data_IF_811267176441
#
_entry.id   IF_811267176441
#
_cell.length_a   1.000
_cell.length_b   1.000
_cell.length_c   1.000
_cell.angle_alpha   90.00
_cell.angle_beta   90.00
_cell.angle_gamma   90.00
#
_symmetry.space_group_name_H-M   'P 1'
#
loop_
_entity.id
_entity.type
_entity.pdbx_description
1 polymer ?
#
# COMPACT_ATOMS: atom_id res chain seq x y z
N UNK A 1 11.20 -53.39 -66.62
CA UNK A 1 10.52 -54.75 -66.52
C UNK A 1 10.14 -54.82 -65.00
N UNK A 2 8.43 -55.07 -65.48
CA UNK A 2 7.35 -54.91 -63.94
C UNK A 2 8.08 -54.31 -62.60
N UNK A 3 7.06 -53.40 -61.91
CA UNK A 3 5.77 -53.67 -61.44
C UNK A 3 5.80 -53.94 -60.03
N UNK A 4 5.46 -53.07 -59.12
CA UNK A 4 4.66 -53.59 -58.71
C UNK A 4 4.14 -52.04 -57.43
N UNK A 5 2.85 -51.61 -57.55
CA UNK A 5 2.08 -51.02 -57.22
C UNK A 5 2.01 -51.64 -55.54
N UNK A 6 2.04 -51.06 -54.02
CA UNK A 6 1.33 -51.17 -53.19
C UNK A 6 0.71 -49.91 -52.80
N UNK A 7 -0.66 -49.54 -52.54
CA UNK A 7 -1.46 -49.08 -52.19
C UNK A 7 -1.42 -49.54 -50.64
N UNK A 8 -0.82 -48.90 -49.58
CA UNK A 8 -1.72 -49.37 -47.98
C UNK A 8 -2.43 -47.81 -47.76
N UNK A 9 -3.40 -48.01 -47.72
CA UNK A 9 -4.97 -47.85 -46.85
C UNK A 9 -4.45 -47.08 -45.39
N UNK A 10 -4.03 -46.26 -45.30
CA UNK A 10 -3.96 -45.59 -43.31
C UNK A 10 -5.12 -45.14 -43.20
N UNK A 11 -5.80 -46.39 -42.32
CA UNK A 11 -6.88 -45.70 -41.22
C UNK A 11 -7.00 -44.88 -40.06
N UNK A 12 -6.80 -43.01 -40.39
CA UNK A 12 -6.65 -42.30 -39.00
C UNK A 12 -7.66 -42.60 -38.14
N UNK A 13 -6.85 -43.27 -36.85
CA UNK A 13 -7.86 -43.21 -35.41
C UNK A 13 -8.28 -41.59 -35.29
N UNK A 14 -9.23 -41.01 -34.66
CA UNK A 14 -9.64 -39.71 -34.18
C UNK A 14 -9.78 -40.23 -33.16
N UNK A 15 -8.54 -39.81 -32.36
CA UNK A 15 -8.79 -40.15 -31.12
C UNK A 15 -9.59 -38.83 -30.10
N UNK A 16 -10.54 -38.73 -29.71
CA UNK A 16 -11.17 -37.64 -29.00
C UNK A 16 -10.98 -37.36 -27.71
N UNK A 17 -9.98 -36.80 -26.83
CA UNK A 17 -9.65 -36.70 -25.89
C UNK A 17 -10.89 -35.73 -25.50
N UNK A 18 -11.53 -36.19 -24.26
CA UNK A 18 -12.61 -35.63 -23.65
C UNK A 18 -11.60 -34.82 -22.36
N UNK A 19 -11.18 -33.74 -22.26
CA UNK A 19 -10.75 -33.09 -21.19
C UNK A 19 -11.98 -33.00 -20.17
N UNK A 20 -11.87 -33.90 -18.99
CA UNK A 20 -12.32 -33.75 -17.72
C UNK A 20 -12.16 -32.64 -16.96
N UNK A 21 -12.77 -31.40 -16.84
CA UNK A 21 -12.82 -30.16 -15.84
C UNK A 21 -13.26 -31.04 -14.97
N UNK A 22 -12.40 -31.21 -13.91
CA UNK A 22 -12.50 -31.20 -12.77
C UNK A 22 -12.35 -30.41 -12.16
N UNK A 23 -13.18 -29.65 -11.21
CA UNK A 23 -12.97 -28.47 -10.25
C UNK A 23 -12.17 -29.16 -8.95
N UNK A 24 -10.80 -28.47 -9.63
CA UNK A 24 -10.48 -29.01 -8.52
C UNK A 24 -10.44 -27.45 -7.28
N UNK A 25 -10.72 -27.78 -6.30
CA UNK A 25 -11.35 -26.47 -5.25
C UNK A 25 -9.99 -25.89 -5.01
N UNK A 26 -9.39 -24.86 -4.93
CA UNK A 26 -8.86 -24.32 -5.04
C UNK A 26 -8.69 -23.73 -3.27
N UNK A 27 -8.38 -24.56 -2.49
CA UNK A 27 -7.49 -24.27 -1.15
C UNK A 27 -7.64 -22.46 -1.12
N UNK A 28 -8.30 -21.63 -0.80
CA UNK A 28 -8.24 -20.57 -0.81
C UNK A 28 -7.10 -19.93 -0.09
N UNK A 29 -5.69 -19.88 -0.02
CA UNK A 29 -5.03 -19.27 0.67
C UNK A 29 -5.22 -18.21 0.70
N UNK A 30 -5.65 -17.20 1.57
CA UNK A 30 -5.97 -16.01 1.69
C UNK A 30 -4.40 -14.92 1.51
N UNK A 31 -4.02 -14.94 -0.02
CA UNK A 31 -2.75 -13.67 -0.47
C UNK A 31 -3.14 -12.89 0.45
N UNK A 32 -2.73 -12.26 1.21
CA UNK A 32 -2.64 -11.08 1.87
C UNK A 32 -2.26 -10.14 0.48
N UNK A 33 -3.61 -9.78 0.03
CA UNK A 33 -3.58 -8.40 -0.91
C UNK A 33 -2.73 -7.35 -0.89
N UNK A 34 -1.28 -7.64 -0.79
CA UNK A 34 -0.35 -6.30 -1.51
C UNK A 34 -1.26 -5.62 -1.89
N UNK A 35 -1.86 -4.12 -1.33
CA UNK A 35 -2.72 -3.66 -2.17
C UNK A 35 -1.60 -2.30 -2.98
N UNK A 36 -1.70 -3.03 -4.21
CA UNK A 36 -1.32 -1.68 -5.48
C UNK A 36 -1.71 0.19 -5.18
N UNK A 37 -0.71 0.74 -5.72
CA UNK A 37 -0.82 2.24 -5.54
C UNK A 37 -2.52 2.10 -6.19
N UNK A 38 -3.81 2.84 -5.56
CA UNK A 38 -4.63 2.94 -6.43
C UNK A 38 -4.67 4.47 -7.11
N UNK A 39 -4.01 5.35 -6.87
CA UNK A 39 -4.01 7.00 -7.56
C UNK A 39 -5.18 7.74 -7.20
N UNK A 40 -5.67 6.99 -5.53
CA UNK A 40 -6.70 8.26 -5.00
C UNK A 40 -5.77 8.91 -3.83
N UNK A 41 -5.67 9.95 -3.32
CA UNK A 41 -5.27 10.48 -1.80
C UNK A 41 -6.18 10.78 -1.25
N UNK A 42 -5.87 10.74 0.22
CA UNK A 42 -6.66 11.33 1.29
C UNK A 42 -5.46 12.32 2.11
N UNK A 43 -6.45 13.60 2.69
CA UNK A 43 -5.33 13.80 2.97
C UNK A 43 -5.65 14.57 4.49
N UNK A 44 -4.65 14.50 5.71
CA UNK A 44 -4.96 14.58 6.80
C UNK A 44 -3.94 16.45 7.30
N UNK A 45 -5.34 17.28 7.37
CA UNK A 45 -4.67 18.04 7.38
C UNK A 45 -3.76 19.17 8.82
N UNK A 46 -3.02 19.32 9.24
CA UNK A 46 -2.31 19.91 10.52
C UNK A 46 -2.09 21.24 10.32
N UNK A 47 -3.07 21.93 11.62
CA UNK A 47 -2.86 23.08 11.87
C UNK A 47 -2.75 23.05 13.14
N UNK A 48 -3.51 24.01 14.23
CA UNK A 48 -4.07 23.80 15.91
C UNK A 48 -4.58 22.52 16.00
N UNK A 49 -5.03 21.46 15.56
CA UNK A 49 -5.32 19.98 15.77
C UNK A 49 -5.10 19.57 14.54
N UNK A 50 -4.96 18.06 14.05
CA UNK A 50 -5.50 17.23 13.17
C UNK A 50 -6.39 16.62 12.86
N UNK A 51 -6.72 17.50 11.04
CA UNK A 51 -7.87 17.17 10.52
C UNK A 51 -8.16 16.47 9.55
N UNK A 52 -8.50 14.97 9.21
CA UNK A 52 -9.71 14.53 10.24
C UNK A 52 -8.05 13.75 11.21
N UNK A 53 -8.50 13.15 12.53
CA UNK A 53 -7.91 12.40 13.41
C UNK A 53 -7.98 10.95 13.06
N UNK A 54 -9.35 11.42 12.28
CA UNK A 54 -9.41 9.40 12.29
C UNK A 54 -10.19 9.46 10.53
N UNK A 55 -9.36 8.76 9.67
CA UNK A 55 -9.22 8.59 8.81
C UNK A 55 -9.73 6.90 7.95
N UNK A 56 -10.27 6.84 7.07
CA UNK A 56 -10.53 5.39 6.58
C UNK A 56 -10.40 5.66 5.45
N UNK A 57 -9.50 4.41 4.34
CA UNK A 57 -8.79 4.34 3.65
C UNK A 57 -9.36 3.20 2.54
N UNK A 58 -8.72 2.70 1.71
CA UNK A 58 -8.52 1.36 1.01
C UNK A 58 -6.89 1.13 0.77
N UNK A 59 -6.61 0.14 1.01
CA UNK A 59 -5.63 -0.75 0.85
C UNK A 59 -4.80 0.33 -0.58
N UNK A 60 -3.68 1.02 -0.62
CA UNK A 60 -2.39 1.08 -2.10
C UNK A 60 -3.16 2.85 -1.69
N UNK A 61 -4.77 2.94 -1.17
CA UNK A 61 -4.57 4.52 -1.58
C UNK A 61 -3.81 5.35 -0.39
N UNK A 62 -3.09 7.09 -1.51
CA UNK A 62 -2.46 7.51 -0.57
C UNK A 62 -2.49 8.42 0.40
N UNK A 63 -2.25 7.75 1.85
CA UNK A 63 -2.75 9.17 2.81
C UNK A 63 -2.10 10.29 3.13
N UNK A 64 -1.92 11.39 2.62
CA UNK A 64 -1.06 12.51 2.58
C UNK A 64 -1.26 13.71 4.15
N UNK A 65 -0.02 13.51 4.57
CA UNK A 65 -0.11 14.93 5.90
C UNK A 65 0.28 16.60 5.19
N UNK A 66 -0.33 16.96 5.35
CA UNK A 66 -0.15 18.62 4.77
C UNK A 66 -0.14 19.27 6.39
N UNK A 67 1.01 20.27 6.25
CA UNK A 67 1.59 20.84 7.11
C UNK A 67 1.01 22.19 6.66
N UNK A 68 0.43 23.21 7.79
CA UNK A 68 -0.70 24.23 7.46
C UNK A 68 -0.37 25.31 8.52
N UNK A 69 0.88 25.14 9.19
CA UNK A 69 1.28 25.89 10.48
C UNK A 69 2.61 26.87 9.93
N UNK A 70 2.72 27.30 10.90
CA UNK A 70 3.82 28.46 10.76
C UNK A 70 5.54 27.65 10.81
N UNK A 71 4.88 26.65 11.92
CA UNK A 71 6.13 25.76 12.58
C UNK A 71 6.15 24.67 11.71
N UNK A 72 7.64 23.93 11.89
CA UNK A 72 7.82 22.76 11.51
C UNK A 72 6.71 21.26 12.43
N UNK A 73 6.72 20.54 11.85
CA UNK A 73 6.10 19.34 12.98
C UNK A 73 6.18 18.45 12.25
N UNK A 74 7.09 17.51 13.55
CA UNK A 74 7.32 15.98 12.90
C UNK A 74 6.28 14.90 12.83
N UNK A 75 5.90 14.37 12.01
CA UNK A 75 4.69 12.91 11.61
C UNK A 75 5.57 11.84 12.08
N UNK A 76 4.85 11.21 13.25
CA UNK A 76 5.63 9.74 13.40
C UNK A 76 4.37 8.66 12.88
N UNK A 77 4.62 7.78 12.88
CA UNK A 77 3.69 6.27 12.45
C UNK A 77 4.75 5.85 13.77
N UNK A 78 3.23 4.86 14.49
CA UNK A 78 3.74 4.13 15.44
C UNK A 78 3.93 2.86 15.14
N UNK A 79 3.33 2.78 13.90
CA UNK A 79 3.57 0.90 13.57
C UNK A 79 4.83 0.79 12.70
N UNK A 80 5.73 -0.14 12.80
CA UNK A 80 6.66 -0.29 11.56
C UNK A 80 6.05 -0.04 10.25
N UNK A 81 6.68 0.83 9.37
CA UNK A 81 6.55 1.28 7.68
C UNK A 81 6.92 -0.23 6.79
N UNK A 82 7.97 -1.43 7.31
CA UNK A 82 8.57 -1.79 6.51
C UNK A 82 7.40 -2.97 6.48
N UNK A 83 7.22 -3.63 4.86
CA UNK A 83 6.42 -3.99 4.32
C UNK A 83 5.04 -4.34 4.56
N UNK A 84 4.55 -2.79 5.05
CA UNK A 84 3.08 -2.25 5.15
C UNK A 84 2.94 -1.31 4.47
N UNK A 85 3.55 -0.23 3.59
CA UNK A 85 3.85 0.33 2.83
C UNK A 85 4.02 0.08 1.12
N UNK A 86 3.87 0.56 0.38
CA UNK A 86 3.37 0.38 -1.08
C UNK A 86 4.47 1.82 -1.74
N UNK A 87 4.23 2.93 -1.27
CA UNK A 87 4.82 4.16 -1.69
C UNK A 87 4.91 5.04 -0.93
N UNK A 88 5.76 5.75 -1.06
CA UNK A 88 6.15 6.75 0.02
C UNK A 88 6.92 7.81 -0.52
N UNK A 89 6.77 8.94 0.00
CA UNK A 89 6.41 10.39 -0.25
C UNK A 89 6.99 11.39 1.16
N UNK A 90 8.03 11.58 0.94
CA UNK A 90 8.68 12.58 2.39
C UNK A 90 9.12 12.05 3.48
N UNK A 91 8.66 10.56 3.77
CA UNK A 91 9.08 9.53 4.61
C UNK A 91 10.47 8.87 3.74
N UNK A 92 11.62 9.47 4.52
CA UNK A 92 13.09 9.05 3.94
C UNK A 92 13.73 8.02 4.59
N UNK A 93 14.87 7.09 4.00
CA UNK A 93 15.45 6.59 5.31
C UNK A 93 16.52 7.50 5.17
N UNK A 94 16.91 7.71 6.89
CA UNK A 94 17.92 8.10 7.95
C UNK A 94 19.04 6.92 6.70
N UNK A 95 20.46 7.59 7.17
CA UNK A 95 21.10 7.31 5.97
C UNK A 95 21.74 5.93 7.26
N UNK A 96 21.39 5.05 6.45
CA UNK A 96 22.30 3.32 6.74
C UNK A 96 21.75 2.90 7.78
N UNK A 97 20.27 2.88 8.63
CA UNK A 97 19.52 1.87 9.64
C UNK A 97 18.22 2.54 9.27
N UNK A 98 17.60 1.36 8.78
CA UNK A 98 15.88 0.74 9.07
C UNK A 98 15.12 1.94 8.59
N UNK A 99 13.99 1.46 8.51
CA UNK A 99 13.00 2.15 7.38
C UNK A 99 12.77 4.11 9.06
N UNK A 100 12.82 5.49 8.56
CA UNK A 100 12.48 6.15 9.50
C UNK A 100 10.90 5.88 9.69
N UNK A 101 10.19 5.56 10.62
CA UNK A 101 8.53 5.81 11.03
C UNK A 101 8.59 7.18 11.37
N UNK A 102 9.39 8.23 11.15
CA UNK A 102 8.75 9.96 11.29
C UNK A 102 9.44 10.59 10.16
N UNK A 103 9.18 11.69 9.40
CA UNK A 103 9.48 12.74 8.66
C UNK A 103 8.82 14.18 9.30
N UNK A 104 9.65 15.30 9.18
CA UNK A 104 9.27 16.76 9.60
C UNK A 104 9.44 17.57 8.44
N UNK A 105 8.14 18.31 8.59
CA UNK A 105 7.04 19.13 7.75
C UNK A 105 7.24 20.57 7.81
N UNK A 106 8.01 21.08 6.99
CA UNK A 106 8.12 22.89 7.45
C UNK A 106 6.61 22.84 6.90
N UNK A 107 6.52 24.40 7.28
CA UNK A 107 5.35 25.07 6.87
C UNK A 107 5.10 24.84 5.16
N UNK A 108 3.96 24.48 4.87
CA UNK A 108 3.28 24.51 3.88
C UNK A 108 3.80 22.59 3.16
N UNK A 109 4.72 21.93 3.38
CA UNK A 109 5.35 20.85 3.11
C UNK A 109 4.30 19.64 3.40
N UNK A 110 4.80 18.82 2.49
CA UNK A 110 3.65 17.51 2.91
C UNK A 110 4.43 15.84 2.87
N UNK A 111 4.04 14.99 3.35
CA UNK A 111 4.26 13.65 3.34
C UNK A 111 3.14 12.70 2.93
N UNK A 112 3.86 11.23 2.07
CA UNK A 112 2.55 10.44 2.14
C UNK A 112 2.95 9.14 1.86
N UNK A 113 2.18 8.26 2.45
CA UNK A 113 2.42 6.73 2.59
C UNK A 113 1.16 6.17 1.50
N UNK A 114 1.37 4.98 1.01
CA UNK A 114 0.20 4.23 0.43
C UNK A 114 0.02 3.14 1.23
N UNK A 115 -0.56 2.57 2.52
CA UNK A 115 -0.69 1.45 3.23
C UNK A 115 -1.28 0.39 2.45
N UNK A 116 -0.55 -0.96 2.29
CA UNK A 116 -0.52 -1.98 1.54
C UNK A 116 -1.28 -2.90 2.02
N UNK A 117 -1.39 -3.15 3.49
CA UNK A 117 -2.16 -3.87 4.32
C UNK A 117 -3.66 -3.36 5.20
N UNK A 118 -4.38 -3.92 5.33
CA UNK A 118 -5.29 -3.90 5.52
C UNK A 118 -5.34 -3.99 7.92
N UNK A 119 -5.68 -2.75 8.35
CA UNK A 119 -5.53 -2.68 9.37
C UNK A 119 -5.69 -1.63 10.05
N UNK A 120 -5.72 -0.70 11.26
CA UNK A 120 -5.43 0.23 12.19
C UNK A 120 -4.01 1.07 12.39
N UNK A 121 -3.73 1.58 11.65
CA UNK A 121 -2.29 2.71 11.76
C UNK A 121 -2.48 3.88 12.61
N UNK A 122 -1.49 3.85 13.96
CA UNK A 122 -1.34 4.94 14.54
C UNK A 122 -0.54 5.83 14.24
N UNK A 123 -0.53 7.35 14.28
CA UNK A 123 0.12 8.01 14.46
C UNK A 123 0.22 9.33 15.30
N UNK A 124 1.22 10.28 15.27
CA UNK A 124 1.43 10.85 16.35
C UNK A 124 2.01 12.36 15.89
N UNK A 125 1.76 13.42 15.81
CA UNK A 125 2.23 14.62 15.71
C UNK A 125 2.62 15.86 16.43
N UNK A 126 3.95 16.37 16.29
CA UNK A 126 4.53 16.77 17.13
C UNK A 126 5.35 17.98 16.67
N UNK A 127 5.43 19.81 17.12
CA UNK A 127 6.08 20.35 16.85
C UNK A 127 7.86 19.92 17.07
N UNK A 128 7.95 19.97 15.75
CA UNK A 128 9.78 19.59 15.45
C UNK A 128 10.74 20.40 16.78
N UNK A 129 10.15 22.22 17.05
CA UNK A 129 11.55 22.45 18.20
C UNK A 129 10.36 22.43 19.09
N UNK A 130 10.79 22.58 20.50
CA UNK A 130 10.27 23.25 21.64
C UNK A 130 10.01 24.54 21.47
N UNK A 131 8.54 24.68 20.28
CA UNK A 131 7.70 26.09 20.33
C UNK A 131 6.76 25.64 21.55
N UNK A 132 6.94 27.02 22.16
CA UNK A 132 5.51 27.00 23.17
C UNK A 132 3.81 27.19 22.57
N UNK A 133 4.23 26.43 21.33
CA UNK A 133 2.38 26.46 20.51
C UNK A 133 2.11 25.30 20.78
N UNK A 134 1.67 24.64 21.53
CA UNK A 134 0.95 23.60 21.90
C UNK A 134 -0.44 23.60 20.32
N UNK A 135 -0.31 21.81 20.07
CA UNK A 135 -1.22 21.65 19.33
C UNK A 135 -2.37 20.76 20.57
N UNK A 136 -4.01 20.44 19.84
CA UNK A 136 -4.62 20.72 20.61
C UNK A 136 -4.94 18.46 20.37
N UNK A 137 -4.93 18.51 19.26
CA UNK A 137 -4.84 17.08 19.18
C UNK A 137 -3.66 16.80 18.03
N UNK A 138 -2.63 15.86 18.91
CA UNK A 138 -1.54 15.21 18.79
C UNK A 138 -1.33 13.90 17.91
N UNK A 139 -2.72 12.86 18.16
CA UNK A 139 -3.04 11.60 17.24
C UNK A 139 -3.88 11.58 16.78
N UNK A 140 -3.75 10.83 15.43
CA UNK A 140 -4.64 10.09 15.19
C UNK A 140 -4.19 8.90 14.66
N UNK A 141 -5.13 8.21 13.93
CA UNK A 141 -5.50 6.94 13.39
C UNK A 141 -6.01 7.06 11.72
N UNK A 142 -5.58 5.80 11.35
CA UNK A 142 -5.71 4.96 10.04
C UNK A 142 -6.40 4.03 9.85
N UNK A 143 -7.67 3.74 9.21
CA UNK A 143 -8.23 2.71 9.25
C UNK A 143 -7.97 2.19 7.93
N UNK A 144 -7.42 0.91 7.66
CA UNK A 144 -6.81 0.66 5.47
C UNK A 144 -8.08 -0.49 6.09
N UNK A 145 -8.71 -0.68 4.53
CA UNK A 145 -9.73 -1.53 4.41
C UNK A 145 -9.67 -2.07 2.80
#
# INVERSE_FOLDING_TARGET
>A
MKTALHIMLALSFVSVAACSNSPTASKTRSEMEVGTKTGMVKNIVIKESIVPDALTVRAGDEVRWINQRQDSVTVTIEEPLEHNVSCRNGFSKAMGMGMDNSTTLSSNETAGLCFSRVGTVRYSVRPAADTKTSMANTHGSINVQ
#
